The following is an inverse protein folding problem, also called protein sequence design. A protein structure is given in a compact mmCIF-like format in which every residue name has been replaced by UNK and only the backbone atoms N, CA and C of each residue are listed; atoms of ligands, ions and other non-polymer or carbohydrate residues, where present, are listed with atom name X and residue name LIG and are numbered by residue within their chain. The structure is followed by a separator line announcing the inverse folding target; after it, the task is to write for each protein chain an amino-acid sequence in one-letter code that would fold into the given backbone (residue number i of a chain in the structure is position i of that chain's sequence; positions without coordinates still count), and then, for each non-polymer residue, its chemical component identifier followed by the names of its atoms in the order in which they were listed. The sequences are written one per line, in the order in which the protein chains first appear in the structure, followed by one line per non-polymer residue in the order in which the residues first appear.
data_IF_287226594402
#
_entry.id   IF_287226594402
#
_cell.length_a   1.000
_cell.length_b   1.000
_cell.length_c   1.000
_cell.angle_alpha   90.00
_cell.angle_beta   90.00
_cell.angle_gamma   90.00
#
_symmetry.space_group_name_H-M   'P 1'
#
loop_
_entity.id
_entity.type
_entity.pdbx_description
1 polymer ?
#
# COMPACT_ATOMS: atom_id res chain seq x y z
N UNK A 1 -20.58 19.74 -16.68
CA UNK A 1 -20.40 18.14 -15.72
C UNK A 1 -19.18 18.15 -14.98
N UNK A 2 -18.13 18.39 -14.03
CA UNK A 2 -16.90 18.37 -13.31
C UNK A 2 -16.85 16.67 -13.09
N UNK A 3 -16.53 16.23 -13.92
CA UNK A 3 -15.55 14.63 -13.71
C UNK A 3 -14.76 15.23 -13.43
N UNK A 4 -14.19 15.67 -11.86
CA UNK A 4 -13.14 15.38 -11.28
C UNK A 4 -12.85 14.52 -11.49
N UNK A 5 -11.73 14.26 -11.96
CA UNK A 5 -10.84 12.89 -12.01
C UNK A 5 -10.10 12.30 -10.35
N UNK A 6 -11.22 12.28 -9.42
CA UNK A 6 -11.20 12.23 -8.10
C UNK A 6 -10.86 10.43 -8.65
N UNK A 7 -9.15 10.05 -8.11
CA UNK A 7 -9.21 8.80 -8.36
C UNK A 7 -10.30 7.94 -7.08
N UNK A 8 -10.47 6.70 -7.54
CA UNK A 8 -11.29 6.70 -6.52
C UNK A 8 -9.80 5.24 -5.32
N UNK A 9 -10.68 4.93 -4.65
CA UNK A 9 -10.23 3.79 -3.19
C UNK A 9 -9.65 2.57 -4.18
N UNK A 10 -10.32 2.08 -4.94
CA UNK A 10 -9.84 1.40 -6.06
C UNK A 10 -8.78 1.24 -6.89
N UNK A 11 -8.43 2.45 -7.45
CA UNK A 11 -7.21 2.81 -8.18
C UNK A 11 -6.30 2.85 -7.60
N UNK A 12 -6.36 3.89 -5.94
CA UNK A 12 -5.31 3.77 -5.00
C UNK A 12 -5.04 2.29 -4.45
N UNK A 13 -5.80 1.69 -4.87
CA UNK A 13 -5.64 0.35 -3.97
C UNK A 13 -4.70 -0.60 -5.11
N UNK A 14 -4.79 -0.13 -6.25
CA UNK A 14 -4.34 -0.96 -7.10
C UNK A 14 -2.58 -0.78 -7.78
N UNK A 15 -2.08 1.00 -7.06
CA UNK A 15 -1.20 1.26 -7.18
C UNK A 15 -0.30 0.46 -6.03
N UNK A 16 -1.22 0.83 -5.24
CA UNK A 16 -0.66 0.32 -3.92
C UNK A 16 0.13 -0.94 -4.05
N UNK A 17 -1.14 -1.46 -4.42
CA UNK A 17 -0.42 -3.20 -4.74
C UNK A 17 0.34 -3.43 -5.49
N UNK A 18 0.34 -2.27 -6.71
CA UNK A 18 1.87 -2.62 -7.63
C UNK A 18 3.33 -2.36 -6.72
N UNK A 19 3.38 -1.46 -5.85
CA UNK A 19 3.87 -0.88 -5.21
C UNK A 19 4.69 -2.17 -4.26
N UNK A 20 3.51 -2.88 -3.53
CA UNK A 20 3.99 -3.78 -2.80
C UNK A 20 4.53 -4.99 -3.30
N UNK A 21 3.99 -5.49 -4.90
CA UNK A 21 4.57 -6.26 -5.98
C UNK A 21 6.22 -6.59 -6.02
N UNK A 22 6.36 -4.89 -6.47
CA UNK A 22 7.94 -4.71 -6.76
C UNK A 22 8.98 -4.76 -5.91
N UNK A 23 8.42 -4.34 -4.49
CA UNK A 23 9.36 -4.74 -3.23
C UNK A 23 9.70 -5.91 -2.62
N UNK A 24 8.46 -7.12 -3.79
CA UNK A 24 8.77 -8.38 -2.86
C UNK A 24 9.24 -9.31 -3.79
N UNK A 25 9.84 -10.52 -3.49
CA UNK A 25 10.15 -11.88 -4.39
C UNK A 25 8.94 -12.22 -4.71
N UNK A 26 8.14 -12.55 -5.51
CA UNK A 26 7.37 -13.61 -5.85
C UNK A 26 6.71 -14.62 -4.74
N UNK A 27 7.51 -15.32 -3.87
CA UNK A 27 7.12 -16.30 -2.83
C UNK A 27 6.61 -15.66 -1.64
N UNK A 28 6.62 -14.60 -1.84
CA UNK A 28 5.85 -13.53 -0.15
C UNK A 28 5.21 -12.84 -1.04
N UNK A 29 4.64 -12.64 -1.94
CA UNK A 29 3.58 -11.44 -2.23
C UNK A 29 2.04 -12.15 -1.76
N UNK A 30 1.95 -13.13 -1.21
CA UNK A 30 0.67 -13.44 -0.43
C UNK A 30 0.62 -13.07 0.79
N UNK A 31 1.73 -12.53 1.37
CA UNK A 31 1.46 -12.35 3.25
C UNK A 31 1.39 -10.60 3.19
N UNK A 32 1.34 -10.04 2.33
CA UNK A 32 0.72 -8.60 2.81
C UNK A 32 -0.78 -8.83 1.50
N UNK A 33 -1.55 -7.60 2.84
CA UNK A 33 -2.97 -7.63 2.15
C UNK A 33 -3.16 -6.01 2.09
N UNK A 34 -3.66 -5.48 1.37
CA UNK A 34 -3.92 -3.71 1.08
C UNK A 34 -5.23 -3.43 1.00
N UNK A 35 -5.86 -2.80 1.76
CA UNK A 35 -7.27 -1.63 1.45
C UNK A 35 -7.33 -0.50 1.48
N UNK A 36 -7.79 0.23 0.64
CA UNK A 36 -8.02 1.78 0.78
C UNK A 36 -9.96 1.96 1.29
N UNK A 37 -9.69 2.82 1.87
CA UNK A 37 -10.54 3.82 2.49
C UNK A 37 -10.99 4.81 2.17
N UNK A 38 -11.52 5.94 1.56
CA UNK A 38 -11.49 7.31 1.56
C UNK A 38 -9.79 7.88 1.47
N UNK A 39 -9.57 7.26 0.90
CA UNK A 39 -7.74 7.80 0.30
C UNK A 39 -6.63 6.96 1.91
N UNK A 40 -7.55 6.55 2.70
CA UNK A 40 -6.33 5.83 4.07
C UNK A 40 -6.03 4.49 3.01
N UNK A 41 -4.73 4.12 3.78
CA UNK A 41 -4.07 3.03 2.69
C UNK A 41 -3.89 2.18 4.58
N UNK A 42 -4.23 0.63 4.46
CA UNK A 42 -4.24 0.22 5.36
C UNK A 42 -3.17 -1.36 5.19
N UNK A 43 -2.18 -1.38 5.01
CA UNK A 43 -1.30 -2.63 5.01
C UNK A 43 -0.94 -3.80 6.49
N UNK A 44 -1.96 -5.06 5.73
CA UNK A 44 -1.80 -6.12 7.41
C UNK A 44 -0.81 -6.82 6.33
N UNK A 45 -0.05 -8.13 7.03
CA UNK A 45 0.29 -9.37 7.14
C UNK A 45 2.20 -9.46 7.81
N UNK A 46 2.73 -10.09 6.98
CA UNK A 46 4.33 -10.06 8.02
C UNK A 46 4.96 -9.36 6.99
N UNK A 47 6.27 -8.68 6.92
CA UNK A 47 7.29 -8.11 5.97
C UNK A 47 8.31 -7.60 6.99
N UNK A 48 9.82 -8.16 6.59
CA UNK A 48 10.72 -7.44 7.45
C UNK A 48 10.73 -5.96 7.30
N UNK A 49 10.93 -5.18 8.79
CA UNK A 49 11.08 -4.00 9.47
C UNK A 49 11.82 -3.21 8.60
N UNK A 50 13.25 -3.78 7.83
CA UNK A 50 13.44 -2.48 6.59
C UNK A 50 12.99 -2.03 5.65
N UNK A 51 12.10 -3.38 4.96
CA UNK A 51 11.55 -3.36 4.11
C UNK A 51 10.34 -2.72 3.95
N UNK A 52 9.40 -2.70 4.86
CA UNK A 52 8.18 -2.40 5.15
C UNK A 52 8.22 -1.05 5.45
N UNK A 53 9.91 -0.08 5.94
CA UNK A 53 9.78 1.26 6.26
C UNK A 53 10.12 1.65 4.62
N UNK A 54 10.83 1.19 3.96
CA UNK A 54 11.06 1.34 2.36
C UNK A 54 9.51 1.92 1.85
N UNK A 55 8.57 0.74 2.07
CA UNK A 55 7.83 0.20 1.26
C UNK A 55 6.55 1.81 1.76
N UNK A 56 6.73 2.15 2.93
CA UNK A 56 5.99 3.07 3.36
C UNK A 56 5.78 4.27 2.73
N UNK A 57 7.41 4.59 2.92
CA UNK A 57 7.12 5.93 2.34
C UNK A 57 7.57 5.96 0.86
N UNK A 58 7.36 4.73 0.12
CA UNK A 58 7.08 4.99 -1.20
C UNK A 58 5.19 4.92 -1.55
N UNK A 59 4.53 4.36 -0.50
CA UNK A 59 2.90 4.20 -0.74
C UNK A 59 2.55 5.89 -0.21
N UNK A 60 2.93 6.50 1.12
CA UNK A 60 2.98 7.84 1.37
C UNK A 60 3.29 8.90 0.29
N UNK A 61 3.85 8.72 -1.01
CA UNK A 61 4.41 9.28 -1.94
C UNK A 61 3.05 9.58 -3.44
N UNK A 62 2.39 8.43 -3.57
CA UNK A 62 1.27 8.13 -4.51
C UNK A 62 0.01 8.70 -4.10
N UNK A 63 -0.38 9.77 -5.08
CA UNK A 63 -1.34 10.64 -5.27
C UNK A 63 -2.80 10.47 -4.57
N UNK A 64 -3.30 11.17 -3.91
CA UNK A 64 -4.18 11.08 -3.65
C UNK A 64 -4.45 10.11 -2.17
N UNK A 65 -3.13 10.10 -2.10
CA UNK A 65 -3.14 8.82 0.07
C UNK A 65 -3.11 10.23 0.58
N UNK A 66 -3.78 9.79 2.01
CA UNK A 66 -3.94 10.74 2.97
C UNK A 66 -3.24 10.30 4.29
N UNK A 67 -3.73 8.69 4.35
CA UNK A 67 -2.89 8.37 5.79
C UNK A 67 -2.51 7.02 5.12
N UNK A 68 -1.55 6.64 6.13
CA UNK A 68 -1.16 4.92 5.89
C UNK A 68 -1.00 4.52 7.26
N UNK A 69 -1.50 3.65 7.02
CA UNK A 69 -1.55 2.65 8.60
C UNK A 69 -1.07 1.33 8.60
N UNK A 70 0.00 1.46 9.02
CA UNK A 70 1.14 0.19 9.43
C UNK A 70 0.63 -1.28 10.16
N UNK A 71 0.30 -1.80 9.57
CA UNK A 71 -0.36 -3.04 10.53
C UNK A 71 0.46 -4.67 10.44
N UNK A 72 1.38 -4.19 9.48
CA UNK A 72 2.49 -4.94 9.06
C UNK A 72 3.63 -5.62 10.77
N UNK A 73 2.99 -7.04 10.29
CA UNK A 73 4.06 -7.43 11.26
C UNK A 73 5.68 -7.66 11.16
N UNK A 74 6.46 -7.73 11.84
CA UNK A 74 7.97 -8.34 11.85
C UNK A 74 8.15 -9.38 11.23
N UNK A 75 8.17 -9.71 9.64
CA UNK A 75 8.72 -11.43 8.96
C UNK A 75 9.84 -11.21 9.55
N UNK A 76 10.56 -12.49 10.04
CA UNK A 76 11.92 -13.11 10.16
C UNK A 76 12.57 -13.00 9.39
#
# INVERSE_FOLDING_TARGET
MLQALIRDDAGIRAEVEATVETTRPPADRDAVQVAVRDGIVELTGRMPTATARRLLAEIERIADVIEVKNLLGSGT
#
